data_IF_128450439999
#
_entry.id   IF_128450439999
#
_cell.length_a   1.000
_cell.length_b   1.000
_cell.length_c   1.000
_cell.angle_alpha   90.00
_cell.angle_beta   90.00
_cell.angle_gamma   90.00
#
_symmetry.space_group_name_H-M   'P 1'
#
loop_
_entity.id
_entity.type
_entity.pdbx_description
1 polymer ?
#
# COMPACT_ATOMS: atom_id res chain seq x y z
N UNK A 1 -14.37 -6.82 -9.02
CA UNK A 1 -13.88 -5.76 -7.94
C UNK A 1 -12.57 -5.55 -7.88
N UNK A 2 -12.04 -4.22 -8.23
CA UNK A 2 -10.99 -3.54 -7.98
C UNK A 2 -9.54 -4.39 -7.11
N UNK A 3 -8.74 -4.26 -7.76
CA UNK A 3 -7.16 -4.91 -6.85
C UNK A 3 -6.48 -4.03 -6.68
N UNK A 4 -5.27 -4.22 -5.88
CA UNK A 4 -4.10 -3.21 -5.00
C UNK A 4 -3.25 -4.74 -4.99
N UNK A 5 -2.37 -4.57 -6.00
CA UNK A 5 -1.37 -5.95 -6.11
C UNK A 5 -0.22 -5.36 -5.74
N UNK A 6 -0.11 -5.99 -4.17
CA UNK A 6 1.30 -5.92 -4.00
C UNK A 6 3.14 -5.88 -4.38
N UNK A 7 3.43 -4.64 -4.98
CA UNK A 7 4.60 -4.29 -5.30
C UNK A 7 5.97 -4.13 -5.22
N UNK A 8 5.78 -3.57 -3.80
CA UNK A 8 7.06 -3.53 -2.31
C UNK A 8 6.27 -3.71 -1.36
N UNK A 9 7.29 -4.50 -0.33
CA UNK A 9 6.81 -5.04 0.95
C UNK A 9 8.11 -4.47 1.64
N UNK A 10 7.42 -3.85 2.76
CA UNK A 10 8.31 -2.64 3.48
C UNK A 10 9.43 -1.85 3.12
N UNK A 11 9.05 -1.10 2.55
CA UNK A 11 9.97 -0.83 1.50
C UNK A 11 10.39 0.53 2.40
N UNK A 12 10.28 0.69 4.17
CA UNK A 12 10.97 2.05 4.80
C UNK A 12 10.64 3.14 4.38
N UNK A 13 11.02 4.42 5.08
CA UNK A 13 11.08 5.63 5.07
C UNK A 13 9.72 5.95 4.77
N UNK A 14 9.22 5.35 5.66
CA UNK A 14 7.52 6.04 6.79
C UNK A 14 7.70 5.99 8.01
N UNK A 15 6.60 6.16 8.90
CA UNK A 15 6.52 6.37 10.17
C UNK A 15 6.14 4.81 10.79
N UNK A 16 5.56 3.69 9.74
CA UNK A 16 5.37 2.74 10.27
C UNK A 16 5.91 1.67 9.06
N UNK A 17 5.43 0.27 9.26
CA UNK A 17 6.00 -1.03 7.91
C UNK A 17 5.37 -0.16 6.43
N UNK A 18 5.46 -0.26 6.01
CA UNK A 18 4.94 0.39 4.43
C UNK A 18 4.78 -0.60 3.47
N UNK A 19 3.86 -0.65 2.46
CA UNK A 19 3.74 -1.41 1.50
C UNK A 19 3.59 -0.76 0.29
N UNK A 20 3.73 -0.88 -1.18
CA UNK A 20 4.15 -0.07 -2.30
C UNK A 20 2.80 -1.17 -3.31
N UNK A 21 1.88 -0.43 -3.99
CA UNK A 21 1.28 -0.99 -4.46
C UNK A 21 0.56 -0.89 -5.88
N UNK A 22 -0.09 -1.44 -6.19
CA UNK A 22 -0.62 -1.06 -8.24
C UNK A 22 -1.83 -1.52 -8.18
N UNK A 23 -2.48 -0.40 -8.42
CA UNK A 23 -4.34 -0.23 -8.23
C UNK A 23 -4.28 -0.78 -9.48
N UNK A 24 -5.29 -1.63 -10.27
CA UNK A 24 -6.17 -1.98 -11.11
C UNK A 24 -6.89 -0.79 -11.89
N UNK A 25 -7.52 0.17 -10.56
CA UNK A 25 -8.18 1.45 -11.14
C UNK A 25 -7.25 2.48 -10.55
N UNK A 26 -7.17 3.72 -10.82
CA UNK A 26 -7.20 4.89 -9.94
C UNK A 26 -7.64 5.28 -8.54
N UNK A 27 -6.99 5.38 -7.58
CA UNK A 27 -7.52 6.06 -6.61
C UNK A 27 -7.60 7.61 -6.24
N UNK A 28 -8.33 8.66 -6.65
CA UNK A 28 -8.14 9.95 -7.20
C UNK A 28 -7.22 10.42 -7.54
N UNK A 29 -7.40 9.61 -8.97
CA UNK A 29 -6.33 9.83 -9.58
C UNK A 29 -4.80 9.21 -10.08
N UNK A 30 -4.26 8.02 -8.56
CA UNK A 30 -3.24 7.65 -8.15
C UNK A 30 -3.43 6.10 -8.33
N UNK A 31 -2.50 5.64 -9.74
CA UNK A 31 -1.97 4.23 -9.82
C UNK A 31 -1.50 3.32 -9.33
N UNK A 32 -0.89 4.34 -8.49
CA UNK A 32 0.44 4.00 -7.53
C UNK A 32 -0.22 4.19 -6.24
N UNK A 33 0.37 3.71 -4.96
CA UNK A 33 -0.29 3.66 -3.62
C UNK A 33 0.82 3.61 -2.61
N UNK A 34 1.52 4.21 -1.77
CA UNK A 34 1.73 3.12 -0.26
C UNK A 34 1.06 3.50 0.71
N UNK A 35 0.63 2.06 0.97
CA UNK A 35 -0.23 2.01 2.70
C UNK A 35 0.92 1.83 3.58
N UNK A 36 1.19 2.97 4.45
CA UNK A 36 1.76 2.31 5.70
C UNK A 36 0.99 2.43 6.95
N UNK A 37 1.71 1.26 7.85
CA UNK A 37 0.35 1.22 9.36
C UNK A 37 1.24 1.42 9.91
N UNK A 38 0.68 2.58 11.20
CA UNK A 38 1.67 3.21 12.62
C UNK A 38 0.68 1.97 13.87
N UNK A 39 1.83 1.22 14.39
CA UNK A 39 1.48 0.54 15.25
C UNK A 39 2.08 1.22 16.86
N UNK A 40 1.22 1.45 17.15
CA UNK A 40 2.18 2.52 18.95
C UNK A 40 1.73 1.89 20.19
N UNK A 41 1.45 0.52 20.75
CA UNK A 41 1.24 0.01 21.34
C UNK A 41 1.05 0.69 22.80
N UNK A 42 -0.25 0.84 23.75
CA UNK A 42 -1.06 1.19 24.28
C UNK A 42 -1.20 3.12 24.23
N UNK A 43 -1.44 3.23 23.69
CA UNK A 43 -1.75 4.63 22.86
C UNK A 43 -3.21 4.60 21.55
N UNK A 44 -3.67 5.36 21.79
CA UNK A 44 -4.58 5.50 20.65
C UNK A 44 -4.13 5.98 19.19
N UNK A 45 -2.92 5.45 19.09
CA UNK A 45 -2.43 6.25 17.60
C UNK A 45 -2.33 5.20 16.38
N UNK A 46 -2.83 4.32 16.91
CA UNK A 46 -2.75 3.19 15.52
C UNK A 46 -3.40 4.03 13.81
N UNK A 47 -2.60 3.64 13.27
CA UNK A 47 -3.38 3.93 12.14
C UNK A 47 -2.62 3.41 11.12
N UNK A 48 -3.69 3.65 9.83
CA UNK A 48 -3.08 3.01 8.54
C UNK A 48 -3.51 4.20 7.54
N UNK A 49 -2.43 4.65 7.07
CA UNK A 49 -2.53 5.80 5.77
C UNK A 49 -2.32 5.12 4.59
N UNK A 50 -2.97 5.57 3.34
CA UNK A 50 -3.14 5.48 2.30
C UNK A 50 -2.54 6.75 1.52
N UNK A 51 -0.97 6.86 0.44
CA UNK A 51 -1.19 8.20 0.01
C UNK A 51 -0.28 7.70 -1.73
N UNK A 52 -0.89 8.54 -2.49
CA UNK A 52 -0.19 8.79 -3.41
C UNK A 52 0.88 8.10 -3.87
N UNK A 53 1.43 7.55 -4.40
CA UNK A 53 3.34 7.26 -4.56
C UNK A 53 3.58 6.77 -6.20
N UNK A 54 4.77 7.31 -6.38
CA UNK A 54 5.78 6.85 -7.40
C UNK A 54 6.44 5.73 -7.91
N UNK A 55 6.44 5.45 -8.82
CA UNK A 55 7.30 3.82 -9.52
C UNK A 55 7.96 3.26 -8.38
N UNK A 56 8.95 4.05 -7.60
CA UNK A 56 9.82 3.72 -6.95
C UNK A 56 9.75 3.63 -5.06
N UNK A 57 8.31 4.08 -5.05
CA UNK A 57 7.57 3.89 -3.70
C UNK A 57 7.64 5.21 -3.25
N UNK A 58 8.21 6.47 -3.23
CA UNK A 58 8.43 7.44 -2.73
C UNK A 58 6.72 8.17 -2.62
N UNK A 59 6.82 8.79 -1.85
CA UNK A 59 5.17 9.53 -2.05
C UNK A 59 5.28 10.29 -2.59
N UNK A 60 4.09 10.73 -3.55
CA UNK A 60 3.84 11.81 -4.51
C UNK A 60 3.87 13.16 -3.85
N UNK A 61 2.92 13.05 -3.04
CA UNK A 61 2.54 13.84 -1.80
C UNK A 61 2.11 13.30 -0.32
N UNK A 62 1.81 13.93 0.63
CA UNK A 62 1.69 13.39 1.89
C UNK A 62 0.29 13.60 2.19
N UNK A 63 -0.53 13.60 1.30
CA UNK A 63 -2.31 13.39 1.38
C UNK A 63 -2.42 12.08 1.75
N UNK A 64 -3.56 12.34 2.82
CA UNK A 64 -4.57 10.90 3.01
C UNK A 64 -5.47 10.93 1.72
N UNK A 65 -5.63 9.48 1.41
CA UNK A 65 -6.48 8.76 0.20
C UNK A 65 -7.93 8.07 0.72
N UNK A 66 -8.85 8.30 0.50
CA UNK A 66 -10.02 7.60 1.14
C UNK A 66 -9.75 5.92 1.04
N UNK A 67 -10.25 5.50 2.36
CA UNK A 67 -9.81 4.19 2.86
C UNK A 67 -8.59 4.40 3.82
N UNK A 68 -8.03 5.61 4.28
CA UNK A 68 -7.39 5.81 5.27
C UNK A 68 -8.16 5.58 7.08
N UNK A 69 -7.31 5.03 7.86
CA UNK A 69 -7.92 4.41 9.44
C UNK A 69 -7.04 4.99 10.29
N UNK A 70 -7.87 5.42 11.18
CA UNK A 70 -7.38 6.07 12.48
C UNK A 70 -8.24 5.19 13.61
N UNK A 71 -7.06 4.48 14.49
CA UNK A 71 -7.49 3.19 15.24
C UNK A 71 -7.44 2.35 14.92
N UNK A 72 -6.43 2.11 13.60
CA UNK A 72 -6.17 0.36 13.09
C UNK A 72 -5.00 0.51 12.50
N UNK A 73 -4.28 -0.17 13.02
CA UNK A 73 -2.87 -0.90 11.84
C UNK A 73 -2.90 -1.67 10.70
N UNK A 74 -4.11 -1.43 9.69
CA UNK A 74 -4.86 -2.82 8.63
C UNK A 74 -4.41 -2.40 7.48
N UNK A 75 -3.65 -2.88 7.00
CA UNK A 75 -3.21 -2.12 5.53
C UNK A 75 -3.91 -3.06 4.34
N UNK A 76 -4.70 -4.62 4.76
CA UNK A 76 -5.89 -4.92 4.04
C UNK A 76 -7.17 -4.13 4.25
N UNK A 77 -7.26 -3.81 5.23
CA UNK A 77 -8.97 -3.26 5.80
C UNK A 77 -8.47 -1.66 5.00
N UNK A 78 -7.76 -1.06 5.39
CA UNK A 78 -7.67 0.23 4.52
C UNK A 78 -7.76 0.22 3.03
N UNK A 79 -7.21 -0.84 2.18
CA UNK A 79 -7.47 -0.91 0.79
C UNK A 79 -9.04 -1.65 0.81
N UNK A 80 -9.77 -2.43 1.38
CA UNK A 80 -10.81 -2.61 1.40
C UNK A 80 -11.73 -1.80 1.31
N UNK A 81 -11.84 -1.00 2.26
CA UNK A 81 -12.36 0.38 2.47
C UNK A 81 -12.42 1.24 1.07
N UNK A 82 -11.28 1.90 0.38
CA UNK A 82 -11.22 1.84 -0.84
C UNK A 82 -11.33 1.27 -1.82
N UNK A 83 -12.19 0.03 -1.65
CA UNK A 83 -12.75 -0.83 -2.64
C UNK A 83 -12.12 -1.66 -3.60
N UNK A 84 -10.73 -1.87 -3.19
CA UNK A 84 -9.75 -2.97 -3.57
C UNK A 84 -9.79 -4.34 -2.70
N UNK A 85 -9.31 -5.25 -3.49
CA UNK A 85 -8.73 -6.69 -2.79
C UNK A 85 -7.35 -6.47 -3.58
N UNK A 86 -6.67 -7.10 -1.90
CA UNK A 86 -4.99 -7.05 -2.38
C UNK A 86 -4.86 -8.41 -2.89
N UNK A 87 -3.68 -8.23 -3.66
CA UNK A 87 -3.37 -9.39 -4.16
C UNK A 87 -1.83 -9.58 -4.11
N UNK A 88 -1.36 -10.30 -4.13
CA UNK A 88 0.64 -10.19 -4.35
C UNK A 88 0.50 -10.42 -5.56
N UNK A 89 2.00 -9.79 -5.94
CA UNK A 89 2.24 -10.27 -7.39
C UNK A 89 2.61 -11.49 -7.35
N UNK A 90 2.74 -12.09 -8.51
CA UNK A 90 2.64 -13.33 -8.94
C UNK A 90 4.42 -13.36 -9.17
N UNK A 91 5.26 -14.07 -8.48
CA UNK A 91 6.67 -14.62 -9.04
C UNK A 91 7.02 -14.63 -9.85
N UNK A 92 7.76 -13.85 -10.97
CA UNK A 92 8.36 -13.96 -11.91
C UNK A 92 8.95 -15.40 -11.91
N UNK A 93 8.78 -16.44 -12.36
CA UNK A 93 9.38 -17.74 -12.72
C UNK A 93 10.42 -17.64 -13.72
N UNK A 94 11.28 -17.44 -13.18
CA UNK A 94 12.69 -16.54 -14.19
C UNK A 94 12.79 -17.10 -15.00
N UNK A 95 12.83 -16.23 -16.23
CA UNK A 95 13.38 -17.04 -17.34
C UNK A 95 15.24 -17.69 -17.07
N UNK A 96 15.02 -19.12 -16.80
CA UNK A 96 16.73 -19.89 -17.21
C UNK A 96 16.57 -19.46 -18.41
N UNK A 97 17.49 -18.74 -18.71
CA UNK A 97 19.01 -18.62 -19.70
C UNK A 97 19.32 -19.28 -19.81
N UNK A 98 19.35 -20.72 -20.34
CA UNK A 98 20.33 -21.78 -20.33
C UNK A 98 21.54 -21.53 -21.68
N UNK A 99 22.66 -21.41 -20.66
CA UNK A 99 23.67 -20.47 -21.28
C UNK A 99 24.57 -22.23 -21.76
#
# INVERSE_FOLDING_TARGET
MPTATRIGTDIGGYAGVAHHYRLSEPLDGHDLVVVFAVDMPGTQHDETVIVGAREDGSAHLMNRLPGSLVGWADHEKALALAGYNVVDAVPDEGTSVDV
#
